data_IF_837257342239
#
_entry.id   IF_837257342239
#
_cell.length_a   1.000
_cell.length_b   1.000
_cell.length_c   1.000
_cell.angle_alpha   90.00
_cell.angle_beta   90.00
_cell.angle_gamma   90.00
#
_symmetry.space_group_name_H-M   'P 1'
#
loop_
_entity.id
_entity.type
_entity.pdbx_description
1 polymer ?
#
# COMPACT_ATOMS: atom_id res chain seq x y z
N UNK A 1 -12.03 16.65 3.58
CA UNK A 1 -10.92 16.48 3.45
C UNK A 1 -9.65 16.25 4.89
N UNK A 2 -9.74 15.04 5.86
CA UNK A 2 -9.27 15.19 6.94
C UNK A 2 -7.62 16.08 6.81
N UNK A 3 -7.31 17.21 7.83
CA UNK A 3 -6.48 18.16 7.64
C UNK A 3 -4.52 17.05 7.90
N UNK A 4 -4.66 15.81 8.08
CA UNK A 4 -3.32 14.97 8.41
C UNK A 4 -3.18 14.69 7.23
N UNK A 5 -2.83 14.78 6.00
CA UNK A 5 -2.93 13.51 5.12
C UNK A 5 -1.61 14.53 4.29
N UNK A 6 -0.56 15.27 5.01
CA UNK A 6 -0.02 16.39 4.58
C UNK A 6 1.02 16.45 3.85
N UNK A 7 0.95 14.80 3.65
CA UNK A 7 2.45 14.40 2.13
C UNK A 7 1.78 13.40 1.47
N UNK A 8 0.98 13.28 1.08
CA UNK A 8 0.59 12.64 -0.26
C UNK A 8 0.10 13.43 -1.19
N UNK A 9 1.09 13.46 -1.97
CA UNK A 9 1.60 14.45 -3.27
C UNK A 9 0.64 13.32 -4.70
N UNK A 10 -0.71 13.51 -4.77
CA UNK A 10 -1.37 12.97 -5.39
C UNK A 10 -0.86 13.48 -6.93
N UNK A 11 -0.73 12.67 -7.75
CA UNK A 11 -0.05 12.86 -9.47
C UNK A 11 -1.33 12.41 -9.99
N UNK A 12 -1.82 13.95 -10.96
CA UNK A 12 -2.96 14.30 -11.48
C UNK A 12 -2.90 13.05 -13.14
N UNK A 13 -2.44 12.49 -13.84
CA UNK A 13 -2.10 11.27 -14.72
C UNK A 13 -2.59 9.95 -13.22
N UNK A 14 -2.50 9.63 -12.48
CA UNK A 14 -3.24 8.39 -11.68
C UNK A 14 -5.13 8.74 -11.91
N UNK A 15 -5.20 7.45 -12.41
CA UNK A 15 -6.58 6.99 -12.08
C UNK A 15 -7.14 7.14 -11.15
N UNK A 16 -8.41 8.07 -10.81
CA UNK A 16 -9.28 9.06 -9.87
C UNK A 16 -9.19 7.20 -8.59
N UNK A 17 -9.83 6.20 -9.11
CA UNK A 17 -9.80 4.88 -8.50
C UNK A 17 -8.93 4.72 -7.73
N UNK A 18 -7.29 4.51 -8.05
CA UNK A 18 -6.45 3.91 -7.45
C UNK A 18 -6.01 5.07 -6.12
N UNK A 19 -6.03 6.73 -6.51
CA UNK A 19 -5.92 7.74 -5.88
C UNK A 19 -7.05 7.06 -4.02
N UNK A 20 -7.94 7.16 -4.73
CA UNK A 20 -9.04 6.54 -3.58
C UNK A 20 -9.14 5.40 -2.95
N UNK A 21 -8.25 4.52 -3.72
CA UNK A 21 -8.00 3.02 -2.95
C UNK A 21 -6.60 3.40 -1.71
N UNK A 22 -5.62 4.23 -2.31
CA UNK A 22 -4.25 4.66 -1.50
C UNK A 22 -5.05 5.16 -0.54
N UNK A 23 -6.12 5.96 -0.46
CA UNK A 23 -6.62 7.09 0.36
C UNK A 23 -7.50 6.04 1.58
N UNK A 24 -8.11 5.26 0.83
CA UNK A 24 -8.92 4.51 1.70
C UNK A 24 -7.78 3.35 3.14
N UNK A 25 -7.20 2.75 2.40
CA UNK A 25 -6.21 2.05 2.93
C UNK A 25 -5.23 2.90 3.56
N UNK A 26 -4.21 4.39 3.57
CA UNK A 26 -4.38 4.98 4.79
C UNK A 26 -5.26 4.97 5.78
N UNK A 27 -6.32 5.41 5.69
CA UNK A 27 -7.08 5.16 6.71
C UNK A 27 -8.01 4.13 7.20
N UNK A 28 -7.09 3.04 6.88
CA UNK A 28 -7.85 1.35 7.10
C UNK A 28 -9.37 1.66 6.73
N UNK A 29 -9.94 2.13 6.04
CA UNK A 29 -11.37 2.06 5.09
C UNK A 29 -11.25 1.29 3.75
N UNK A 30 -10.54 0.09 3.64
CA UNK A 30 -10.82 -1.13 2.68
C UNK A 30 -11.68 -2.05 3.50
N UNK A 31 -12.14 -3.07 3.28
CA UNK A 31 -13.07 -3.38 3.27
C UNK A 31 -12.57 -4.96 3.99
N UNK A 32 -11.41 -4.94 4.76
CA UNK A 32 -10.82 -5.93 4.99
C UNK A 32 -11.44 -6.96 5.97
N UNK A 33 -10.93 -8.19 6.50
CA UNK A 33 -11.74 -8.74 7.47
C UNK A 33 -11.81 -8.30 8.22
N UNK A 34 -10.53 -8.02 8.99
CA UNK A 34 -10.51 -7.35 10.78
C UNK A 34 -11.18 -5.98 10.49
N UNK A 35 -11.52 -5.14 9.43
CA UNK A 35 -12.08 -3.81 9.77
C UNK A 35 -13.81 -4.09 9.22
N UNK A 36 -13.97 -5.24 8.49
CA UNK A 36 -15.26 -5.62 8.88
C UNK A 36 -15.85 -6.36 9.97
N UNK A 37 -14.99 -7.17 10.48
CA UNK A 37 -15.67 -7.25 12.35
C UNK A 37 -15.27 -6.28 13.20
N UNK A 38 -14.57 -5.22 12.89
CA UNK A 38 -14.79 -3.88 13.46
C UNK A 38 -15.81 -3.71 12.91
N UNK A 39 -16.83 -3.08 12.07
CA UNK A 39 -17.84 -2.82 11.31
C UNK A 39 -19.05 -3.37 11.91
N UNK A 40 -19.34 -4.32 12.56
CA UNK A 40 -20.09 -5.52 13.17
C UNK A 40 -20.65 -6.38 12.38
N UNK A 41 -19.93 -6.54 11.07
CA UNK A 41 -20.46 -7.83 10.25
C UNK A 41 -19.54 -8.68 10.66
N UNK A 42 -20.66 -9.89 10.82
CA UNK A 42 -19.89 -10.83 11.29
C UNK A 42 -19.31 -12.39 10.53
N UNK A 43 -18.19 -12.73 10.25
CA UNK A 43 -17.14 -12.90 9.39
C UNK A 43 -16.44 -14.65 10.37
N UNK A 44 -16.55 -15.45 9.35
CA UNK A 44 -16.30 -16.85 10.04
C UNK A 44 -14.89 -17.18 10.61
N UNK A 45 -14.00 -16.13 10.06
CA UNK A 45 -12.62 -15.62 10.72
C UNK A 45 -12.01 -14.34 9.81
N UNK A 46 -11.16 -14.09 10.39
CA UNK A 46 -10.17 -12.78 10.04
C UNK A 46 -8.97 -12.62 8.73
N UNK A 47 -9.01 -14.32 8.67
CA UNK A 47 -7.93 -14.66 7.39
C UNK A 47 -7.99 -13.87 6.85
N UNK A 48 -6.46 -13.33 6.39
CA UNK A 48 -6.26 -13.24 4.75
C UNK A 48 -6.98 -14.23 3.20
N UNK A 49 -7.63 -13.62 2.49
CA UNK A 49 -8.11 -15.05 2.07
C UNK A 49 -7.68 -15.03 0.54
N UNK A 50 -6.30 -14.43 0.40
CA UNK A 50 -4.57 -14.29 -0.35
C UNK A 50 -3.65 -15.50 -0.19
N UNK A 51 -3.75 -15.69 1.45
CA UNK A 51 -2.71 -16.53 1.77
C UNK A 51 -3.24 -17.25 2.87
N UNK A 52 -4.26 -17.26 3.16
CA UNK A 52 -4.56 -17.90 4.42
C UNK A 52 -3.85 -18.65 6.06
N UNK A 53 -3.19 -17.40 6.20
CA UNK A 53 -1.70 -17.50 6.70
C UNK A 53 -1.81 -16.78 8.24
N UNK A 54 -2.34 -15.32 8.00
CA UNK A 54 -2.73 -14.39 8.73
C UNK A 54 -3.52 -13.57 8.84
N UNK A 55 -3.93 -12.52 9.57
CA UNK A 55 -5.00 -11.66 9.62
C UNK A 55 -5.21 -10.63 9.00
N UNK A 56 -6.21 -10.46 7.76
CA UNK A 56 -6.66 -9.76 6.36
C UNK A 56 -6.84 -7.90 7.18
N UNK A 57 -5.36 -7.33 7.58
CA UNK A 57 -5.31 -5.98 7.55
C UNK A 57 -4.72 -5.29 6.21
N UNK A 58 -4.88 -4.05 6.17
CA UNK A 58 -4.77 -3.15 5.09
C UNK A 58 -3.13 -3.35 4.74
N UNK A 59 -2.29 -3.27 6.00
CA UNK A 59 -0.74 -3.88 5.83
C UNK A 59 -0.43 -4.98 5.72
N UNK A 60 -1.14 -5.71 6.28
CA UNK A 60 -0.63 -7.83 6.03
C UNK A 60 -1.27 -7.60 3.87
N UNK A 61 -2.11 -6.86 3.46
CA UNK A 61 -2.85 -7.34 2.38
C UNK A 61 -1.59 -6.23 1.36
N UNK A 62 -0.95 -5.49 1.79
CA UNK A 62 0.06 -4.67 0.88
C UNK A 62 1.53 -4.62 0.99
N UNK A 63 1.81 -4.93 2.24
CA UNK A 63 3.43 -5.24 2.85
C UNK A 63 3.66 -6.86 3.41
N UNK A 64 2.87 -7.54 3.80
CA UNK A 64 2.73 -8.57 4.85
C UNK A 64 2.66 -10.16 4.14
N UNK A 65 1.50 -9.82 3.26
CA UNK A 65 0.86 -10.91 2.47
C UNK A 65 2.07 -12.06 1.62
N UNK A 66 2.26 -12.84 1.90
CA UNK A 66 2.69 -13.67 0.51
C UNK A 66 2.88 -13.47 -1.12
N UNK A 67 1.66 -13.56 -0.76
CA UNK A 67 0.77 -13.30 -2.29
C UNK A 67 1.15 -11.76 -2.70
N UNK A 68 1.16 -10.86 -2.02
CA UNK A 68 1.92 -9.51 -2.37
C UNK A 68 3.41 -9.64 -2.78
N UNK A 69 4.12 -10.07 -1.21
CA UNK A 69 5.50 -10.17 -1.61
C UNK A 69 5.81 -11.07 -3.28
N UNK A 70 5.21 -11.68 -3.44
CA UNK A 70 5.21 -12.22 -5.45
C UNK A 70 5.00 -11.01 -5.93
N UNK A 71 3.79 -10.81 -6.11
CA UNK A 71 3.95 -9.17 -6.46
C UNK A 71 4.90 -8.05 -6.97
N UNK A 72 5.20 -8.13 -5.74
CA UNK A 72 6.61 -6.79 -5.32
C UNK A 72 7.67 -7.45 -6.30
N UNK A 73 7.70 -8.86 -5.99
CA UNK A 73 9.23 -9.41 -6.77
C UNK A 73 8.77 -8.99 -8.39
N UNK A 74 7.59 -9.17 -8.67
CA UNK A 74 7.30 -9.06 -10.10
C UNK A 74 7.52 -7.63 -10.70
N UNK A 75 7.00 -6.66 -9.67
CA UNK A 75 7.04 -5.14 -9.94
C UNK A 75 8.54 -4.97 -9.79
N UNK A 76 9.12 -5.63 -8.88
CA UNK A 76 10.65 -4.70 -9.08
C UNK A 76 11.41 -5.41 -10.00
N UNK A 77 11.32 -6.57 -10.74
CA UNK A 77 11.75 -7.02 -11.93
C UNK A 77 11.65 -6.17 -13.12
N UNK A 78 10.33 -5.57 -13.13
CA UNK A 78 9.79 -5.40 -14.44
C UNK A 78 10.15 -3.19 -14.35
N UNK A 79 9.73 -2.87 -13.38
CA UNK A 79 10.41 -1.36 -13.17
C UNK A 79 11.74 -1.01 -12.14
N UNK A 80 12.27 -1.79 -11.90
CA UNK A 80 13.50 -1.80 -11.41
C UNK A 80 13.56 -0.86 -10.06
N UNK A 81 12.91 -0.79 -9.19
CA UNK A 81 12.51 0.63 -8.17
C UNK A 81 13.82 0.14 -7.13
N UNK A 82 14.40 1.30 -6.93
CA UNK A 82 15.36 1.39 -5.72
C UNK A 82 14.31 0.09 -4.56
N UNK A 83 15.78 -0.57 -4.04
CA UNK A 83 14.89 -1.13 -2.85
C UNK A 83 14.25 -0.63 -1.58
N UNK A 84 12.94 -1.15 -1.46
CA UNK A 84 12.67 -0.30 -0.22
C UNK A 84 12.27 -1.60 0.49
N UNK A 85 12.31 -1.70 1.78
CA UNK A 85 11.56 -1.90 2.69
C UNK A 85 10.41 -0.94 3.52
N UNK A 86 9.07 -2.22 2.86
CA UNK A 86 7.93 -1.40 3.30
C UNK A 86 6.97 -2.39 3.95
N UNK A 87 7.23 -1.63 5.46
CA UNK A 87 5.85 -2.88 6.32
C UNK A 87 4.89 -1.83 6.73
N UNK A 88 4.52 -0.37 6.81
CA UNK A 88 3.47 -0.10 6.29
C UNK A 88 2.47 0.51 4.82
N UNK A 89 1.68 0.90 4.98
CA UNK A 89 1.52 1.78 3.51
C UNK A 89 1.55 2.60 3.57
N UNK A 90 2.24 3.51 4.79
CA UNK A 90 2.50 4.75 4.73
C UNK A 90 4.35 4.73 3.97
N UNK A 91 5.04 3.64 4.31
CA UNK A 91 6.21 3.55 3.74
C UNK A 91 6.35 3.11 2.05
N UNK A 92 5.00 2.20 1.45
CA UNK A 92 4.21 2.66 0.01
C UNK A 92 4.25 3.72 -0.75
N UNK A 93 4.06 4.74 0.82
CA UNK A 93 3.52 6.24 -0.23
C UNK A 93 5.32 6.78 -0.21
N UNK A 94 5.76 6.63 1.02
CA UNK A 94 7.08 7.22 0.77
C UNK A 94 8.10 7.17 -0.36
N UNK A 95 7.98 5.52 -1.22
CA UNK A 95 8.76 4.96 -2.42
C UNK A 95 8.96 5.99 -2.93
N UNK A 96 7.51 6.97 -3.77
CA UNK A 96 7.39 7.75 -4.86
C UNK A 96 8.25 8.78 -4.73
N UNK A 97 8.34 9.44 -3.27
CA UNK A 97 9.61 10.51 -2.98
C UNK A 97 10.98 9.79 -2.70
N UNK A 98 11.12 8.66 -2.63
CA UNK A 98 12.58 8.29 -2.73
C UNK A 98 12.92 8.36 -4.04
N UNK A 99 12.09 7.39 -5.03
CA UNK A 99 12.17 7.54 -6.46
C UNK A 99 12.44 8.83 -7.05
N UNK A 100 11.42 9.52 -6.68
CA UNK A 100 11.98 11.38 -7.51
C UNK A 100 13.28 12.25 -7.08
N UNK A 101 13.86 11.62 -5.79
CA UNK A 101 14.88 12.20 -5.16
C UNK A 101 16.18 11.28 -5.96
N UNK A 102 16.27 9.74 -6.02
CA UNK A 102 17.37 9.38 -7.17
C UNK A 102 17.61 9.82 -8.42
N UNK A 103 16.30 9.71 -9.47
CA UNK A 103 16.28 10.45 -10.85
C UNK A 103 16.90 11.61 -10.27
N UNK A 104 16.64 12.86 -9.51
CA UNK A 104 17.15 14.25 -9.64
C UNK A 104 18.52 14.21 -9.00
N UNK A 105 19.45 13.24 -8.28
CA UNK A 105 20.67 13.42 -8.55
C UNK A 105 21.75 12.22 -9.52
N UNK A 106 20.88 11.33 -10.30
CA UNK A 106 21.31 11.18 -11.44
C UNK A 106 21.82 12.29 -12.39
N UNK A 107 20.60 13.35 -12.25
CA UNK A 107 20.64 14.16 -13.31
C UNK A 107 21.36 15.43 -13.00
N UNK A 108 21.68 15.46 -11.40
CA UNK A 108 22.40 16.44 -11.35
C UNK A 108 24.06 16.11 -11.05
N UNK A 109 24.85 14.91 -12.13
CA UNK A 109 26.21 14.83 -12.56
C UNK A 109 26.37 14.70 -13.74
#
# INVERSE_FOLDING_TARGET
>A
MPANVSKLKWVGWTPLKCNIMVWRAYLNRLPTRVELVKRGIQLDNDLCPLCDADQETSTHLFTGCLFTSEIWSRVGAWCRPSPVFAFDISDLLMLADNQTKTKKEIQAL
#
